data_IF_044286638043
#
_entry.id   IF_044286638043
#
_cell.length_a   1.000
_cell.length_b   1.000
_cell.length_c   1.000
_cell.angle_alpha   90.00
_cell.angle_beta   90.00
_cell.angle_gamma   90.00
#
_symmetry.space_group_name_H-M   'P 1'
#
loop_
_entity.id
_entity.type
_entity.pdbx_description
1 polymer ?
#
# COMPACT_ATOMS: atom_id res chain seq x y z
N UNK A 1 -4.25 -11.49 -20.48
CA UNK A 1 -3.22 -11.48 -19.49
C UNK A 1 -3.10 -10.68 -18.69
N UNK A 2 -2.36 -11.55 -17.16
CA UNK A 2 -2.40 -10.53 -15.84
C UNK A 2 -0.57 -10.91 -15.59
N UNK A 3 -0.31 -9.34 -15.33
CA UNK A 3 1.04 -9.54 -14.94
C UNK A 3 1.41 -9.48 -13.81
N UNK A 4 2.07 -10.23 -12.66
CA UNK A 4 2.26 -9.77 -11.43
C UNK A 4 2.97 -9.32 -11.26
N UNK A 5 3.20 -8.06 -10.53
CA UNK A 5 4.67 -6.90 -10.40
C UNK A 5 4.29 -7.26 -9.42
N UNK A 6 6.01 -7.67 -8.91
CA UNK A 6 6.62 -7.55 -7.22
C UNK A 6 7.76 -6.71 -7.12
N UNK A 7 7.61 -5.75 -6.31
CA UNK A 7 8.72 -4.93 -5.71
C UNK A 7 9.70 -5.34 -5.09
N UNK A 8 11.09 -5.31 -4.96
CA UNK A 8 11.81 -6.28 -4.05
C UNK A 8 13.07 -5.10 -3.63
N UNK A 9 13.30 -5.30 -2.57
CA UNK A 9 14.32 -4.41 -1.81
C UNK A 9 14.62 -5.18 -0.45
N UNK A 10 16.10 -5.70 -0.43
CA UNK A 10 16.62 -6.48 0.61
C UNK A 10 16.16 -7.39 1.78
N UNK A 11 14.98 -7.94 0.83
CA UNK A 11 14.19 -9.33 1.24
C UNK A 11 14.37 -10.50 1.02
N UNK A 12 15.47 -11.27 1.07
CA UNK A 12 15.89 -12.59 -0.08
C UNK A 12 14.12 -13.54 0.28
N UNK A 13 14.05 -13.95 1.68
CA UNK A 13 13.28 -15.32 2.19
C UNK A 13 11.68 -14.67 1.72
N UNK A 14 11.51 -13.44 2.02
CA UNK A 14 10.13 -13.02 1.67
C UNK A 14 9.82 -13.28 0.19
N UNK A 15 10.36 -12.52 -0.72
CA UNK A 15 10.44 -13.09 -1.66
C UNK A 15 10.13 -14.14 -2.78
N UNK A 16 10.89 -15.15 -2.11
CA UNK A 16 11.19 -16.67 -2.59
C UNK A 16 9.53 -17.20 -1.79
N UNK A 17 8.95 -17.12 -0.87
CA UNK A 17 7.72 -17.28 -0.01
C UNK A 17 6.53 -16.53 -0.73
N UNK A 18 7.25 -15.10 -1.34
CA UNK A 18 5.97 -14.26 -1.92
C UNK A 18 5.89 -15.51 -3.69
N UNK A 19 6.88 -15.71 -4.35
CA UNK A 19 6.93 -16.19 -5.51
C UNK A 19 6.62 -17.44 -5.04
N UNK A 20 6.77 -18.59 -4.37
CA UNK A 20 5.61 -19.76 -4.26
C UNK A 20 4.55 -19.57 -3.73
N UNK A 21 3.80 -18.73 -3.30
CA UNK A 21 2.41 -18.52 -3.43
C UNK A 21 1.64 -17.90 -5.02
N UNK A 22 2.37 -18.05 -5.86
CA UNK A 22 1.70 -17.90 -7.35
C UNK A 22 1.03 -19.01 -7.34
N UNK A 23 0.07 -19.62 -7.65
CA UNK A 23 -0.82 -20.41 -7.72
C UNK A 23 -2.02 -20.58 -8.83
N UNK A 24 -2.01 -21.11 -10.34
CA UNK A 24 -3.26 -20.67 -10.61
C UNK A 24 -2.60 -22.14 -12.39
N UNK A 25 -3.96 -22.42 -12.85
CA UNK A 25 -4.17 -23.39 -13.55
C UNK A 25 -4.11 -22.90 -14.87
N UNK A 26 -4.28 -21.39 -15.24
CA UNK A 26 -4.27 -20.56 -16.42
C UNK A 26 -2.69 -19.99 -16.45
N UNK A 27 -1.32 -20.95 -16.12
CA UNK A 27 0.09 -20.33 -16.83
C UNK A 27 0.41 -19.45 -17.64
N UNK A 28 -0.47 -19.98 -18.71
CA UNK A 28 -0.18 -18.78 -20.14
C UNK A 28 -0.80 -17.59 -19.83
N UNK A 29 -1.85 -17.34 -19.00
CA UNK A 29 -1.88 -15.99 -18.92
C UNK A 29 -1.19 -15.25 -18.06
N UNK A 30 -0.40 -15.62 -17.43
CA UNK A 30 0.21 -14.94 -16.20
C UNK A 30 1.39 -14.77 -16.45
N UNK A 31 2.47 -13.22 -15.78
CA UNK A 31 3.52 -12.99 -16.34
C UNK A 31 3.65 -12.33 -14.70
N UNK A 32 5.14 -12.91 -14.23
CA UNK A 32 5.33 -12.44 -13.19
C UNK A 32 6.81 -11.72 -13.47
N UNK A 33 6.35 -10.30 -12.70
CA UNK A 33 7.75 -9.23 -13.37
C UNK A 33 8.33 -8.71 -11.43
N UNK A 34 9.37 -8.77 -11.53
CA UNK A 34 9.98 -8.72 -10.09
C UNK A 34 10.78 -7.36 -10.63
N UNK A 35 10.79 -6.15 -10.04
CA UNK A 35 11.96 -5.23 -10.03
C UNK A 35 12.31 -5.05 -8.68
N UNK A 36 13.76 -5.66 -8.78
CA UNK A 36 14.68 -5.14 -7.59
C UNK A 36 15.37 -3.70 -7.43
N UNK A 37 15.49 -3.39 -6.23
CA UNK A 37 15.87 -1.45 -6.59
C UNK A 37 17.06 -1.30 -5.58
N UNK A 38 18.47 -2.15 -6.20
CA UNK A 38 19.75 -2.15 -5.93
C UNK A 38 19.72 -1.90 -4.61
N UNK A 39 19.24 -3.22 -4.04
CA UNK A 39 19.66 -3.45 -2.56
C UNK A 39 20.78 -4.15 -2.68
N UNK A 40 21.06 -3.97 -0.98
CA UNK A 40 22.89 -4.73 -0.99
C UNK A 40 22.43 -6.45 -0.62
N UNK A 41 21.16 -6.96 -0.83
CA UNK A 41 20.83 -8.19 -1.20
C UNK A 41 20.54 -8.49 -2.82
N UNK A 42 20.88 -7.31 -3.84
CA UNK A 42 20.32 -8.10 -5.17
C UNK A 42 21.00 -9.17 -5.77
N UNK A 43 22.35 -9.77 -5.63
CA UNK A 43 22.34 -11.16 -6.17
C UNK A 43 21.72 -12.18 -5.61
N UNK A 44 21.45 -12.32 -4.30
CA UNK A 44 20.94 -13.24 -3.79
C UNK A 44 18.86 -13.19 -3.97
N UNK A 45 18.68 -12.25 -4.22
CA UNK A 45 17.64 -11.74 -5.13
C UNK A 45 17.18 -12.26 -6.26
N UNK A 46 18.31 -12.20 -7.19
CA UNK A 46 18.52 -12.74 -8.32
C UNK A 46 18.62 -14.14 -8.82
N UNK A 47 19.28 -14.64 -7.75
CA UNK A 47 19.37 -15.81 -7.86
C UNK A 47 17.61 -16.77 -7.47
N UNK A 48 16.94 -16.22 -6.34
CA UNK A 48 15.64 -16.75 -6.14
C UNK A 48 15.01 -16.77 -7.58
N UNK A 49 15.23 -15.30 -7.96
CA UNK A 49 14.24 -15.37 -9.30
C UNK A 49 14.54 -16.09 -10.33
N UNK A 50 15.59 -16.33 -10.24
CA UNK A 50 16.24 -17.50 -11.51
C UNK A 50 15.81 -18.63 -10.90
N UNK A 51 15.88 -18.83 -9.79
CA UNK A 51 15.73 -20.53 -9.47
C UNK A 51 13.88 -20.69 -9.83
N UNK A 52 13.58 -19.75 -9.48
CA UNK A 52 11.65 -19.97 -9.43
C UNK A 52 11.51 -19.71 -10.98
N UNK A 53 12.18 -19.15 -11.83
CA UNK A 53 11.93 -19.18 -13.11
C UNK A 53 12.22 -20.41 -13.91
N UNK A 54 12.74 -20.98 -13.50
CA UNK A 54 13.19 -22.47 -13.83
C UNK A 54 12.53 -23.58 -13.78
N UNK A 55 11.67 -23.10 -12.54
CA UNK A 55 10.69 -24.33 -12.02
C UNK A 55 9.17 -24.22 -12.49
N UNK A 56 9.38 -22.69 -12.39
CA UNK A 56 7.78 -22.34 -12.33
C UNK A 56 7.09 -22.51 -14.33
N UNK A 57 5.48 -22.54 -13.95
CA UNK A 57 5.09 -22.68 -15.75
C UNK A 57 4.29 -21.07 -15.70
N UNK A 58 4.95 -20.02 -15.40
CA UNK A 58 5.39 -18.94 -15.71
C UNK A 58 6.49 -18.09 -16.73
N UNK A 59 5.83 -17.18 -17.29
CA UNK A 59 7.06 -16.35 -17.84
C UNK A 59 7.21 -15.05 -16.99
N UNK A 60 8.29 -15.10 -16.54
CA UNK A 60 8.98 -14.56 -15.38
C UNK A 60 10.04 -13.63 -16.11
N UNK A 61 9.81 -12.01 -15.25
CA UNK A 61 10.79 -10.78 -16.12
C UNK A 61 11.20 -10.44 -14.72
N UNK A 62 13.16 -10.58 -15.07
CA UNK A 62 13.22 -10.13 -13.67
C UNK A 62 14.06 -8.88 -14.27
N UNK A 63 13.99 -7.43 -13.71
CA UNK A 63 14.84 -6.38 -13.35
C UNK A 63 15.76 -6.01 -12.41
N UNK A 64 16.68 -5.84 -12.24
CA UNK A 64 17.73 -5.02 -11.27
C UNK A 64 17.89 -3.63 -11.53
N UNK A 65 17.05 -2.94 -10.82
CA UNK A 65 17.84 -1.22 -10.74
C UNK A 65 19.03 -0.73 -10.59
N UNK A 66 19.77 0.22 -11.63
CA UNK A 66 21.31 0.49 -11.73
C UNK A 66 21.29 1.16 -10.33
N UNK A 67 20.40 1.83 -9.53
CA UNK A 67 20.24 2.77 -8.58
C UNK A 67 18.89 2.71 -7.63
N UNK A 68 18.62 2.60 -6.38
CA UNK A 68 17.38 2.54 -5.78
C UNK A 68 16.64 3.93 -6.09
N UNK A 69 15.57 3.36 -6.85
CA UNK A 69 14.51 4.34 -7.48
C UNK A 69 13.50 5.01 -6.13
N UNK A 70 13.56 3.98 -5.00
CA UNK A 70 12.31 4.34 -4.08
C UNK A 70 11.64 3.66 -4.94
N UNK A 71 10.00 3.56 -3.71
CA UNK A 71 8.56 2.59 -3.60
C UNK A 71 8.03 3.44 -4.93
N UNK A 72 7.85 4.70 -5.09
CA UNK A 72 6.82 5.29 -5.94
C UNK A 72 7.44 4.52 -7.73
N UNK A 73 8.71 4.96 -7.66
CA UNK A 73 9.59 4.80 -9.24
C UNK A 73 9.03 3.50 -9.73
N UNK A 74 9.51 2.45 -8.45
CA UNK A 74 10.03 0.88 -8.91
C UNK A 74 8.42 0.64 -8.96
N UNK A 75 7.79 0.67 -8.55
CA UNK A 75 5.63 0.21 -8.87
C UNK A 75 5.85 0.90 -10.81
N UNK A 76 6.38 2.09 -10.77
CA UNK A 76 6.21 2.56 -12.28
C UNK A 76 6.77 1.81 -13.14
N UNK A 77 8.41 1.57 -12.90
CA UNK A 77 9.17 0.88 -13.63
C UNK A 77 8.75 -0.68 -13.65
N UNK A 78 7.90 -1.32 -12.75
CA UNK A 78 7.30 -2.83 -12.75
C UNK A 78 6.39 -2.56 -14.10
N UNK A 79 5.67 -1.35 -14.25
CA UNK A 79 4.26 -0.95 -15.44
C UNK A 79 5.11 -0.81 -16.70
N UNK A 80 6.41 -0.59 -16.57
CA UNK A 80 6.82 -0.62 -18.26
C UNK A 80 7.45 -1.73 -18.66
N UNK A 81 8.12 -2.79 -17.74
CA UNK A 81 8.76 -3.67 -17.55
C UNK A 81 7.50 -5.05 -18.08
N UNK A 82 6.03 -5.08 -17.47
CA UNK A 82 5.06 -5.69 -17.84
C UNK A 82 4.76 -5.66 -19.10
N UNK A 83 4.26 -6.61 -19.85
CA UNK A 83 3.25 -7.06 -21.17
C UNK A 83 2.07 -7.21 -21.03
N UNK A 84 1.36 -7.62 -20.03
CA UNK A 84 0.04 -7.65 -19.28
C UNK A 84 -1.08 -6.82 -19.84
N UNK A 85 -2.22 -7.03 -20.37
CA UNK A 85 -3.05 -6.07 -20.05
C UNK A 85 -3.31 -5.25 -18.68
N UNK A 86 -3.38 -6.53 -17.91
CA UNK A 86 -3.56 -5.81 -16.70
C UNK A 86 -2.09 -6.20 -15.64
N UNK A 87 -1.85 -5.47 -14.89
CA UNK A 87 -0.98 -5.21 -13.49
C UNK A 87 -1.74 -5.47 -12.17
N UNK A 88 -1.36 -6.60 -11.50
CA UNK A 88 -1.54 -6.66 -9.98
C UNK A 88 0.29 -6.33 -9.58
N UNK A 89 -0.59 -5.14 -8.54
CA UNK A 89 0.95 -5.14 -7.81
C UNK A 89 0.61 -6.18 -6.47
N UNK A 90 1.88 -6.77 -6.21
CA UNK A 90 2.40 -7.59 -5.19
C UNK A 90 3.71 -7.25 -4.47
N UNK A 91 3.77 -6.85 -2.93
CA UNK A 91 4.87 -6.76 -1.89
C UNK A 91 5.60 -8.15 -1.69
N UNK A 92 6.68 -7.99 -1.86
CA UNK A 92 7.51 -9.44 -2.24
C UNK A 92 7.20 -9.84 -0.24
N UNK A 93 7.03 -9.02 0.26
CA UNK A 93 6.54 -9.77 2.13
C UNK A 93 5.42 -10.31 1.74
N UNK A 94 4.23 -9.94 0.90
CA UNK A 94 3.04 -10.66 0.81
C UNK A 94 2.50 -11.76 0.57
N UNK A 95 1.74 -12.73 0.77
CA UNK A 95 1.27 -14.01 -0.12
C UNK A 95 0.10 -13.82 -0.62
N UNK A 96 0.32 -14.84 -2.14
CA UNK A 96 -1.46 -14.84 -2.69
C UNK A 96 -2.26 -15.90 -2.14
N UNK A 97 -3.33 -16.47 -1.85
CA UNK A 97 -3.75 -17.40 -1.38
C UNK A 97 -3.99 -17.98 -2.41
N UNK A 98 -3.77 -19.54 -2.25
CA UNK A 98 -3.95 -20.93 -2.64
C UNK A 98 -5.48 -20.85 -3.97
N UNK A 99 -4.98 -21.02 -5.00
CA UNK A 99 -6.59 -21.36 -5.33
C UNK A 99 -7.89 -20.07 -5.73
N UNK A 100 -6.79 -18.88 -5.24
CA UNK A 100 -8.00 -17.71 -5.93
C UNK A 100 -7.91 -16.39 -7.37
N UNK A 101 -6.42 -17.27 -7.53
CA UNK A 101 -6.03 -16.09 -9.12
C UNK A 101 -7.12 -16.72 -9.74
N UNK A 102 -6.91 -18.05 -10.17
CA UNK A 102 -8.00 -17.90 -11.29
C UNK A 102 -9.17 -17.31 -10.94
N UNK A 103 -9.72 -17.18 -10.39
CA UNK A 103 -11.62 -16.76 -10.16
C UNK A 103 -11.45 -15.60 -9.93
N UNK A 104 -10.09 -14.62 -9.86
CA UNK A 104 -9.94 -13.42 -10.06
C UNK A 104 -9.55 -12.90 -11.53
N UNK A 105 -8.96 -13.85 -12.29
CA UNK A 105 -8.24 -13.95 -13.67
C UNK A 105 -9.95 -13.95 -14.63
N UNK A 106 -10.88 -15.04 -13.80
CA UNK A 106 -12.12 -14.91 -15.05
C UNK A 106 -12.83 -13.44 -14.11
N UNK A 107 -12.80 -13.16 -13.45
CA UNK A 107 -13.41 -11.40 -12.71
C UNK A 107 -13.01 -10.27 -13.98
N UNK A 108 -11.76 -10.75 -14.09
CA UNK A 108 -11.25 -9.38 -15.27
C UNK A 108 -11.70 -9.66 -16.47
N UNK A 109 -12.00 -10.75 -16.82
CA UNK A 109 -12.47 -11.34 -18.07
C UNK A 109 -13.91 -10.70 -18.50
N UNK A 110 -14.46 -11.36 -17.04
CA UNK A 110 -16.25 -11.01 -17.06
C UNK A 110 -16.35 -9.42 -17.75
N UNK A 111 -15.40 -8.31 -16.33
CA UNK A 111 -16.16 -7.54 -15.96
C UNK A 111 -15.33 -6.72 -16.65
N UNK A 112 -14.11 -6.74 -17.68
CA UNK A 112 -12.59 -5.69 -18.30
C UNK A 112 -12.98 -4.68 -17.16
N UNK A 113 -12.67 -4.50 -16.00
CA UNK A 113 -13.06 -3.65 -14.94
C UNK A 113 -11.34 -2.36 -15.14
N UNK A 114 -11.68 -1.03 -14.90
CA UNK A 114 -10.50 -0.26 -15.07
C UNK A 114 -9.36 -0.63 -13.99
N UNK A 115 -9.64 -1.00 -12.89
CA UNK A 115 -9.09 -1.40 -11.66
C UNK A 115 -10.02 -2.23 -11.03
N UNK A 116 -9.14 -3.29 -10.31
CA UNK A 116 -10.25 -4.42 -9.35
C UNK A 116 -9.19 -4.12 -8.00
N UNK A 117 -9.81 -4.91 -7.21
CA UNK A 117 -8.98 -5.00 -5.63
C UNK A 117 -10.10 -6.41 -4.96
N UNK A 118 -9.55 -6.79 -3.98
CA UNK A 118 -9.73 -7.68 -3.04
C UNK A 118 -9.95 -7.75 -1.68
N UNK A 119 -10.24 -8.72 -0.67
CA UNK A 119 -10.50 -8.14 0.66
C UNK A 119 -8.67 -9.30 1.00
N UNK A 120 -8.31 -9.01 2.12
CA UNK A 120 -6.66 -9.61 2.50
C UNK A 120 -7.15 -9.53 3.98
N UNK A 121 -5.87 -10.44 3.88
CA UNK A 121 -5.45 -11.04 5.63
C UNK A 121 -4.65 -9.74 6.36
N UNK A 122 -5.06 -9.41 7.54
CA UNK A 122 -3.86 -9.13 8.23
C UNK A 122 -3.58 -9.23 9.92
N UNK A 123 -2.37 -8.93 9.94
CA UNK A 123 -2.39 -9.32 11.46
C UNK A 123 -0.86 -10.19 11.59
N UNK A 124 -0.73 -10.63 12.85
CA UNK A 124 0.55 -11.10 13.49
C UNK A 124 0.19 -12.61 13.74
N UNK A 125 0.45 -13.63 13.24
CA UNK A 125 0.35 -14.81 13.79
C UNK A 125 -1.33 -15.18 14.33
N UNK A 126 -1.84 -15.98 15.12
CA UNK A 126 -3.16 -16.32 15.77
C UNK A 126 -3.82 -14.96 16.08
N UNK A 127 -3.44 -13.81 15.50
CA UNK A 127 -4.53 -12.49 15.59
C UNK A 127 -4.68 -11.90 13.75
N UNK A 128 -4.38 -13.10 12.72
CA UNK A 128 -4.63 -12.36 11.45
C UNK A 128 -6.31 -12.42 11.99
N UNK A 129 -6.64 -11.23 10.83
CA UNK A 129 -8.18 -10.93 10.65
C UNK A 129 -8.54 -10.71 9.32
N UNK A 130 -9.29 -11.01 8.69
CA UNK A 130 -9.53 -10.52 7.34
C UNK A 130 -10.51 -9.18 7.22
N UNK A 131 -9.83 -8.48 6.32
CA UNK A 131 -10.02 -6.75 6.51
C UNK A 131 -10.56 -7.13 4.84
N UNK A 132 -12.03 -7.29 4.86
CA UNK A 132 -12.98 -6.91 3.59
C UNK A 132 -13.55 -5.59 4.13
N UNK A 133 -13.74 -4.69 2.75
CA UNK A 133 -13.86 -3.58 2.76
C UNK A 133 -15.64 -3.63 2.51
N UNK A 134 -16.25 -4.56 1.52
CA UNK A 134 -17.73 -4.93 1.37
C UNK A 134 -17.92 -6.35 1.48
N UNK A 135 -19.51 -6.27 1.81
CA UNK A 135 -19.93 -7.86 1.44
C UNK A 135 -19.94 -9.05 0.95
N UNK A 136 -19.94 -8.23 -0.44
CA UNK A 136 -19.72 -9.29 -2.15
C UNK A 136 -19.30 -8.17 -3.58
N UNK A 137 -19.28 -9.17 -4.20
CA UNK A 137 -18.51 -8.82 -5.26
C UNK A 137 -19.63 -7.91 -6.09
N UNK A 138 -19.36 -6.62 -6.50
CA UNK A 138 -19.86 -5.74 -7.35
C UNK A 138 -18.82 -4.63 -7.78
N UNK A 139 -19.77 -3.87 -9.27
CA UNK A 139 -19.07 -3.07 -9.51
C UNK A 139 -18.84 -1.64 -8.94
N UNK A 140 -18.21 -0.66 -8.78
CA UNK A 140 -17.66 0.44 -8.38
C UNK A 140 -18.17 1.54 -9.57
N UNK A 141 -19.30 2.01 -9.46
CA UNK A 141 -19.61 3.74 -9.94
C UNK A 141 -18.53 4.49 -10.37
N UNK A 142 -18.10 5.01 -11.49
CA UNK A 142 -17.32 5.79 -11.41
C UNK A 142 -17.65 7.09 -10.95
N UNK A 143 -16.80 8.44 -10.55
CA UNK A 143 -16.87 9.50 -10.24
C UNK A 143 -16.28 10.24 -8.88
N UNK A 144 -17.19 11.34 -8.38
CA UNK A 144 -16.21 12.12 -7.01
C UNK A 144 -16.89 11.11 -5.78
N UNK A 145 -17.79 10.91 -5.96
CA UNK A 145 -18.30 10.24 -4.73
C UNK A 145 -17.55 8.53 -4.36
N UNK A 146 -17.41 7.68 -5.00
CA UNK A 146 -16.36 6.78 -4.80
C UNK A 146 -14.94 7.43 -4.90
N UNK A 147 -14.54 8.03 -5.25
CA UNK A 147 -12.88 8.05 -5.14
C UNK A 147 -12.84 8.78 -3.07
N UNK A 148 -14.12 10.15 -2.80
CA UNK A 148 -14.30 9.79 -1.83
C UNK A 148 -14.27 9.09 -0.25
N UNK A 149 -15.23 8.23 -1.05
CA UNK A 149 -15.45 7.10 0.00
C UNK A 149 -14.21 5.73 0.17
N UNK A 150 -13.18 6.01 -0.77
CA UNK A 150 -12.50 4.71 -0.96
C UNK A 150 -11.32 5.03 -0.79
N UNK A 151 -10.79 5.72 -0.03
CA UNK A 151 -8.77 6.22 -0.09
C UNK A 151 -8.02 5.46 0.26
N UNK A 152 -8.85 4.67 1.73
CA UNK A 152 -8.37 3.78 2.44
C UNK A 152 -8.91 2.16 2.07
N UNK A 153 -9.04 1.83 1.07
CA UNK A 153 -8.65 1.01 0.21
C UNK A 153 -8.03 0.95 -0.28
N UNK A 154 -6.82 1.83 -1.06
CA UNK A 154 -5.85 1.94 -1.75
C UNK A 154 -4.59 2.36 -1.00
N UNK A 155 -4.56 1.66 0.12
CA UNK A 155 -3.67 1.50 1.44
C UNK A 155 -2.50 0.46 1.43
N UNK A 156 -3.30 -0.83 1.59
CA UNK A 156 -2.36 -1.79 0.88
C UNK A 156 -2.19 -1.93 -0.68
N UNK A 157 -1.45 -2.01 -0.84
CA UNK A 157 -1.07 -2.05 -2.92
C UNK A 157 -1.33 -3.60 -3.25
N UNK A 158 -0.90 -4.14 -2.39
CA UNK A 158 -0.87 -5.76 -2.80
C UNK A 158 -2.26 -6.29 -2.97
N UNK A 159 -2.45 -6.75 -4.75
CA UNK A 159 -3.73 -7.07 -4.99
C UNK A 159 -4.40 -6.17 -5.25
N UNK A 160 -4.18 -4.70 -5.55
CA UNK A 160 -4.44 -3.85 -6.47
C UNK A 160 -4.23 -3.92 -7.82
N UNK A 161 -5.06 -4.37 -8.36
CA UNK A 161 -5.01 -4.58 -9.92
C UNK A 161 -6.03 -3.50 -11.48
N UNK A 162 -4.56 -3.10 -11.76
CA UNK A 162 -5.33 -1.74 -12.71
C UNK A 162 -5.16 -1.92 -14.77
N UNK A 163 -5.61 -2.30 -15.88
CA UNK A 163 -5.30 -1.81 -17.24
C UNK A 163 -4.11 -1.17 -16.84
N UNK A 164 -3.21 -1.74 -17.47
CA UNK A 164 -1.63 -1.44 -17.72
C UNK A 164 -1.63 -0.17 -18.56
N UNK A 165 -2.59 0.09 -19.48
CA UNK A 165 -3.01 1.18 -19.98
C UNK A 165 -3.31 2.46 -19.52
N UNK A 166 -3.64 2.11 -17.96
CA UNK A 166 -4.34 3.45 -17.29
C UNK A 166 -2.71 4.35 -16.54
N UNK A 167 -1.65 3.30 -16.10
CA UNK A 167 -0.85 3.65 -15.48
C UNK A 167 0.74 4.51 -16.23
N UNK A 168 0.61 3.67 -17.54
CA UNK A 168 1.71 3.75 -18.55
C UNK A 168 1.96 5.53 -18.83
N UNK A 169 1.20 6.15 -19.03
CA UNK A 169 1.07 7.47 -19.12
C UNK A 169 1.32 8.25 -18.03
N UNK A 170 1.75 7.40 -16.80
CA UNK A 170 1.40 8.61 -15.09
C UNK A 170 3.03 8.73 -15.36
N UNK A 171 3.53 9.69 -15.12
CA UNK A 171 4.71 10.71 -14.35
C UNK A 171 5.19 10.13 -13.55
N UNK A 172 6.19 9.26 -12.75
CA UNK A 172 6.12 9.10 -11.80
C UNK A 172 6.75 9.88 -10.61
N UNK A 173 7.93 10.84 -11.42
CA UNK A 173 9.03 11.46 -10.74
C UNK A 173 8.21 12.53 -10.18
N UNK A 174 6.87 13.19 -10.08
CA UNK A 174 6.03 13.82 -9.33
C UNK A 174 5.43 13.18 -7.56
N UNK A 175 6.40 11.82 -7.63
CA UNK A 175 5.45 11.28 -6.39
C UNK A 175 6.69 10.83 -5.93
N UNK A 176 7.99 10.96 -6.32
CA UNK A 176 8.64 10.78 -5.17
C UNK A 176 9.28 10.70 -3.91
N UNK A 177 9.36 10.14 -3.12
CA UNK A 177 9.52 9.83 -2.06
C UNK A 177 7.99 9.98 -1.29
N UNK A 178 6.99 10.13 -1.76
CA UNK A 178 5.41 10.15 -0.98
C UNK A 178 5.08 8.64 -0.52
N UNK A 179 5.72 7.62 -1.24
CA UNK A 179 5.36 6.29 -0.65
C UNK A 179 3.87 5.52 -0.85
N UNK A 180 3.00 6.45 -2.02
CA UNK A 180 1.31 6.42 -2.42
C UNK A 180 1.18 6.69 -3.60
N UNK A 181 2.37 6.51 -4.49
CA UNK A 181 1.99 6.15 -6.14
C UNK A 181 0.11 5.63 -6.59
N UNK A 182 0.50 4.35 -5.41
CA UNK A 182 -0.83 3.55 -5.69
C UNK A 182 -1.90 4.08 -5.65
N UNK A 183 -2.53 4.96 -4.25
CA UNK A 183 -2.98 5.85 -4.26
C UNK A 183 -3.76 6.48 -5.04
N UNK A 184 -2.83 7.45 -6.22
CA UNK A 184 -3.13 8.67 -6.90
C UNK A 184 -3.35 7.12 -8.17
N UNK A 185 -2.86 6.25 -8.32
CA UNK A 185 -3.19 5.21 -9.49
C UNK A 185 -5.49 4.89 -9.23
N UNK A 186 -5.52 4.49 -7.73
CA UNK A 186 -6.62 3.89 -7.53
C UNK A 186 -7.35 5.57 -7.70
N UNK A 187 -7.44 6.21 -7.16
CA UNK A 187 -8.19 7.42 -7.41
C UNK A 187 -8.45 7.74 -8.37
N UNK A 188 -7.59 8.26 -9.09
CA UNK A 188 -7.66 8.47 -10.95
C UNK A 188 -8.46 7.49 -11.84
N UNK A 189 -8.57 5.92 -11.14
CA UNK A 189 -8.96 4.78 -12.11
C UNK A 189 -10.65 5.16 -11.75
N UNK A 190 -10.64 4.78 -10.50
CA UNK A 190 -12.22 5.16 -10.12
C UNK A 190 -12.70 6.22 -10.28
N UNK A 191 -12.25 7.60 -10.21
CA UNK A 191 -12.69 8.50 -10.67
C UNK A 191 -13.32 8.46 -12.20
N UNK A 192 -12.59 7.95 -12.86
CA UNK A 192 -12.63 8.54 -14.27
C UNK A 192 -13.40 7.28 -15.41
N UNK A 193 -13.17 6.13 -14.85
CA UNK A 193 -13.74 4.74 -15.36
C UNK A 193 -14.55 3.74 -14.45
N UNK A 194 -14.42 3.86 -13.09
CA UNK A 194 -14.92 3.13 -12.19
C UNK A 194 -14.09 1.84 -11.80
N UNK A 195 -14.49 0.81 -11.30
CA UNK A 195 -13.53 -0.46 -10.79
C UNK A 195 -14.65 -1.45 -10.31
N UNK A 196 -14.10 -2.52 -10.15
CA UNK A 196 -14.65 -3.88 -9.44
C UNK A 196 -14.01 -4.47 -7.76
N UNK A 197 -14.78 -4.51 -7.65
CA UNK A 197 -14.67 -5.73 -5.87
C UNK A 197 -14.82 -6.92 -6.02
N UNK A 198 -13.99 -7.58 -5.49
CA UNK A 198 -13.93 -9.04 -5.65
C UNK A 198 -14.07 -9.89 -4.04
N UNK A 199 -14.91 -9.98 -4.19
CA UNK A 199 -14.83 -10.58 -2.39
C UNK A 199 -14.41 -11.85 -2.07
N UNK A 200 -13.69 -12.38 -2.81
CA UNK A 200 -12.38 -13.38 -2.12
C UNK A 200 -11.05 -13.00 -2.07
N UNK A 201 -10.77 -13.39 -0.57
CA UNK A 201 -9.76 -13.52 -0.28
C UNK A 201 -8.89 -13.36 -0.85
N UNK A 202 -7.60 -12.46 -1.65
CA UNK A 202 -6.75 -13.05 -2.30
C UNK A 202 -5.27 -12.86 -2.02
N UNK A 203 -5.35 -11.92 -1.03
CA UNK A 203 -3.79 -11.61 0.19
C UNK A 203 -3.77 -11.74 0.87
N UNK A 204 -2.74 -12.87 1.60
CA UNK A 204 -2.48 -12.86 3.48
C UNK A 204 -1.12 -11.50 2.98
N UNK A 205 -1.27 -10.66 3.91
CA UNK A 205 -0.26 -10.05 4.23
C UNK A 205 0.29 -10.10 5.32
N UNK A 206 1.39 -10.73 5.41
CA UNK A 206 2.18 -12.00 6.12
C UNK A 206 3.18 -10.91 7.40
N UNK A 207 3.07 -9.55 6.91
CA UNK A 207 3.96 -7.98 7.95
C UNK A 207 5.01 -8.29 8.54
N UNK A 208 5.57 -9.45 8.22
CA UNK A 208 6.50 -9.95 8.93
C UNK A 208 8.08 -9.47 9.04
N UNK A 209 8.33 -9.35 7.45
CA UNK A 209 9.78 -8.89 6.65
C UNK A 209 9.78 -7.53 7.26
N UNK A 210 11.18 -7.10 7.29
CA UNK A 210 11.45 -5.78 8.35
C UNK A 210 11.24 -4.67 6.63
N UNK A 211 10.43 -3.61 7.26
CA UNK A 211 9.95 -2.59 6.14
C UNK A 211 11.14 -1.27 5.83
N UNK A 212 11.62 -1.81 4.79
CA UNK A 212 12.30 -0.92 4.32
C UNK A 212 12.14 0.27 3.48
N UNK A 213 10.73 0.33 3.49
CA UNK A 213 10.74 1.58 3.36
C UNK A 213 10.46 2.82 4.20
N UNK A 214 11.17 3.71 3.64
CA UNK A 214 11.25 5.34 4.95
C UNK A 214 13.15 5.05 5.37
N UNK A 215 13.99 4.27 5.17
CA UNK A 215 15.17 4.29 4.75
C UNK A 215 15.64 5.00 4.08
N UNK A 216 15.11 5.76 3.76
CA UNK A 216 16.04 7.20 2.79
C UNK A 216 17.04 7.51 3.56
N UNK A 217 18.05 7.70 2.75
CA UNK A 217 19.79 8.06 2.88
C UNK A 217 19.69 9.70 3.38
N UNK A 218 18.84 9.37 4.52
CA UNK A 218 18.95 10.79 5.49
C UNK A 218 20.66 10.32 6.39
N UNK A 219 21.95 10.99 5.65
CA UNK A 219 22.61 10.98 6.56
C UNK A 219 23.23 10.26 7.46
N UNK A 220 23.64 9.21 7.76
CA UNK A 220 25.09 8.75 8.19
C UNK A 220 25.16 7.97 9.63
N UNK A 221 23.96 8.00 10.36
CA UNK A 221 23.44 7.85 11.67
C UNK A 221 22.52 6.45 11.90
N UNK A 222 23.46 5.16 11.91
CA UNK A 222 22.98 3.88 11.97
C UNK A 222 22.21 3.45 12.76
N UNK A 223 22.20 3.99 13.69
CA UNK A 223 21.78 3.81 15.39
C UNK A 223 20.31 4.02 16.12
N UNK A 224 20.03 5.07 15.29
CA UNK A 224 18.69 5.42 16.26
C UNK A 224 17.05 5.16 15.49
N UNK A 225 17.31 4.94 14.29
CA UNK A 225 16.15 4.76 13.43
C UNK A 225 14.86 3.08 13.72
N UNK A 226 15.46 1.83 14.36
CA UNK A 226 14.61 1.67 14.92
C UNK A 226 13.86 2.04 16.00
N UNK A 227 14.03 2.56 16.88
CA UNK A 227 13.20 3.08 18.04
C UNK A 227 12.39 4.19 17.71
N UNK A 228 12.61 4.64 16.20
CA UNK A 228 11.93 6.08 15.46
C UNK A 228 10.69 5.07 14.68
N UNK A 229 10.94 4.31 14.09
CA UNK A 229 9.96 2.98 13.37
C UNK A 229 8.52 3.09 14.30
N UNK A 230 8.55 2.35 15.82
CA UNK A 230 8.05 2.39 16.78
C UNK A 230 6.51 3.76 17.07
N UNK A 231 7.59 4.77 16.71
CA UNK A 231 7.06 5.86 17.27
C UNK A 231 6.15 6.47 16.65
N UNK A 232 4.91 7.49 17.50
CA UNK A 232 3.47 8.19 17.14
C UNK A 232 4.50 9.08 16.07
N UNK A 233 5.05 9.88 16.09
CA UNK A 233 6.00 10.55 14.83
C UNK A 233 6.25 9.90 13.15
N UNK A 234 6.75 8.67 13.50
CA UNK A 234 7.17 8.24 11.93
C UNK A 234 5.72 7.86 11.00
N UNK A 235 4.78 7.13 11.80
CA UNK A 235 3.50 7.27 11.36
C UNK A 235 3.01 8.54 10.90
N UNK A 236 3.30 9.25 11.56
CA UNK A 236 2.67 10.80 10.98
C UNK A 236 3.44 11.29 9.29
N UNK A 237 4.92 11.31 9.87
CA UNK A 237 5.68 11.39 8.62
C UNK A 237 4.85 10.53 7.62
N UNK A 238 5.03 9.39 7.73
CA UNK A 238 4.72 8.58 6.44
C UNK A 238 3.38 9.09 6.13
N UNK A 239 2.35 9.49 6.60
CA UNK A 239 1.50 9.77 6.10
C UNK A 239 0.97 11.46 5.42
N UNK A 240 2.36 12.02 5.85
CA UNK A 240 2.37 13.25 4.72
C UNK A 240 2.29 12.70 3.59
N UNK A 241 2.69 11.92 3.24
CA UNK A 241 3.13 11.38 1.68
C UNK A 241 1.53 10.85 1.06
N UNK A 242 0.62 10.50 2.09
CA UNK A 242 -0.78 10.24 1.82
C UNK A 242 -1.71 11.23 1.53
N UNK A 243 -1.40 12.31 2.51
CA UNK A 243 -2.00 13.72 2.00
C UNK A 243 -1.46 14.23 1.27
N UNK A 244 -0.47 14.63 0.33
CA UNK A 244 0.02 15.10 -1.07
C UNK A 244 -0.49 14.30 -2.02
N UNK A 245 -0.54 13.12 -2.04
CA UNK A 245 -0.65 12.29 -2.90
C UNK A 245 -2.29 12.65 -3.34
N UNK A 246 -3.27 13.00 -2.21
CA UNK A 246 -4.56 13.18 -2.43
C UNK A 246 -4.64 14.38 -3.09
N UNK A 247 -4.05 15.41 -2.39
CA UNK A 247 -4.29 16.95 -3.07
C UNK A 247 -3.49 17.10 -4.28
N UNK A 248 -2.62 16.59 -4.67
CA UNK A 248 -2.41 16.32 -6.02
C UNK A 248 -3.43 15.93 -6.84
N UNK A 249 -3.99 14.41 -6.60
CA UNK A 249 -5.17 14.09 -7.09
C UNK A 249 -6.33 15.28 -7.65
N UNK A 250 -6.81 16.52 -6.38
CA UNK A 250 -7.47 16.91 -6.34
C UNK A 250 -7.21 17.97 -7.44
N UNK A 251 -6.00 18.76 -7.17
CA UNK A 251 -5.33 19.36 -7.96
C UNK A 251 -5.71 19.45 -9.51
N UNK A 252 -4.99 17.99 -10.03
CA UNK A 252 -5.23 17.25 -11.51
C UNK A 252 -6.36 17.14 -11.92
N UNK A 253 -7.48 17.19 -11.29
CA UNK A 253 -8.77 16.61 -11.45
C UNK A 253 -9.75 17.67 -11.31
N UNK A 254 -9.25 18.89 -9.91
CA UNK A 254 -10.61 19.98 -10.07
C UNK A 254 -11.37 19.44 -8.82
N UNK A 255 -11.04 18.38 -8.02
CA UNK A 255 -12.03 17.57 -7.01
C UNK A 255 -11.85 18.13 -6.02
N UNK A 256 -12.32 17.33 -4.79
CA UNK A 256 -12.34 17.97 -3.16
C UNK A 256 -12.30 16.74 -2.49
N UNK A 257 -11.37 15.46 -2.88
CA UNK A 257 -11.21 13.73 -1.96
C UNK A 257 -10.82 14.61 -0.54
N UNK A 258 -9.32 14.84 -0.58
CA UNK A 258 -8.72 15.73 0.35
C UNK A 258 -9.64 15.94 1.99
N UNK A 259 -10.45 16.86 1.44
CA UNK A 259 -11.79 17.28 2.22
C UNK A 259 -11.99 16.36 3.22
N UNK A 260 -12.85 15.72 2.63
CA UNK A 260 -13.73 14.48 2.17
C UNK A 260 -12.65 13.23 3.43
N UNK A 261 -11.84 13.59 2.93
CA UNK A 261 -10.53 12.22 3.35
C UNK A 261 -10.29 12.76 4.83
N UNK A 262 -9.66 14.16 5.21
CA UNK A 262 -9.48 14.60 6.46
C UNK A 262 -10.76 14.59 7.44
N UNK A 263 -11.95 14.22 6.77
CA UNK A 263 -13.25 14.28 8.12
C UNK A 263 -12.50 12.50 8.57
N UNK A 264 -12.94 11.76 7.54
CA UNK A 264 -12.41 10.22 7.91
C UNK A 264 -11.11 10.17 8.86
N UNK A 265 -10.00 10.69 8.44
CA UNK A 265 -8.81 10.72 9.15
C UNK A 265 -8.86 11.07 10.03
N UNK A 266 -10.05 12.25 10.45
CA UNK A 266 -9.70 12.14 11.84
C UNK A 266 -10.28 11.74 12.99
N UNK A 267 -11.45 11.13 12.17
CA UNK A 267 -12.42 9.83 13.48
C UNK A 267 -11.43 9.16 13.97
N UNK A 268 -10.65 8.60 12.87
CA UNK A 268 -9.95 7.46 13.07
C UNK A 268 -8.34 7.97 13.64
N UNK A 269 -8.18 8.85 13.70
CA UNK A 269 -6.42 9.32 14.29
C UNK A 269 -7.04 9.25 15.54
N UNK A 270 -7.60 8.90 16.76
CA UNK A 270 -8.07 8.61 18.45
C UNK A 270 -7.12 7.74 18.45
N UNK A 271 -6.82 6.29 18.01
CA UNK A 271 -5.56 5.91 18.52
C UNK A 271 -4.15 6.12 18.31
N UNK A 272 -4.15 7.23 17.57
CA UNK A 272 -2.40 8.09 17.08
C UNK A 272 -2.50 8.66 18.77
N UNK A 273 -3.89 9.55 18.97
CA UNK A 273 -3.99 10.19 20.31
C UNK A 273 -3.33 9.43 21.77
N UNK A 274 -4.06 8.22 21.41
CA UNK A 274 -3.51 7.14 22.78
C UNK A 274 -2.38 6.76 22.91
N UNK A 275 -1.37 6.67 21.76
CA UNK A 275 -0.35 5.85 21.46
C UNK A 275 0.62 7.37 22.14
N UNK A 276 0.36 8.47 21.31
CA UNK A 276 1.25 9.64 21.94
C UNK A 276 0.52 10.33 23.39
N UNK A 277 -0.08 9.62 23.93
CA UNK A 277 -0.76 9.90 25.17
C UNK A 277 -0.16 8.93 26.10
N UNK A 278 0.36 7.68 26.31
CA UNK A 278 0.87 6.94 26.30
C UNK A 278 2.29 6.90 26.82
N UNK A 279 3.40 8.09 25.63
CA UNK A 279 4.29 8.47 25.68
C UNK A 279 5.19 9.47 26.51
N UNK A 280 3.76 9.94 27.10
CA UNK A 280 3.96 11.12 27.85
C UNK A 280 3.45 12.25 27.66
N UNK A 281 2.89 13.26 28.45
CA UNK A 281 2.10 14.63 27.96
C UNK A 281 2.89 15.73 27.06
N UNK A 282 4.15 15.57 27.03
CA UNK A 282 5.46 16.40 25.87
C UNK A 282 5.55 15.91 24.81
N UNK A 283 5.38 14.27 24.78
CA UNK A 283 5.09 13.69 23.00
C UNK A 283 3.60 13.75 22.70
N UNK A 284 2.73 13.71 23.33
CA UNK A 284 1.31 13.85 23.08
C UNK A 284 0.99 15.59 22.61
N UNK A 285 1.58 16.42 23.23
CA UNK A 285 1.44 17.93 22.79
C UNK A 285 2.25 18.33 21.81
N UNK A 286 3.30 17.59 21.48
CA UNK A 286 4.00 17.88 20.09
C UNK A 286 3.41 17.28 19.11
N UNK A 287 3.30 15.67 19.15
CA UNK A 287 2.34 15.06 18.26
C UNK A 287 0.87 15.98 17.66
N UNK A 288 0.25 16.33 18.87
CA UNK A 288 -0.82 17.87 18.28
C UNK A 288 -0.86 18.54 17.32
N UNK A 289 0.64 18.93 17.60
CA UNK A 289 1.46 20.56 17.02
C UNK A 289 1.84 20.02 15.74
N UNK A 290 2.90 18.42 15.38
CA UNK A 290 2.79 18.44 14.31
C UNK A 290 2.04 17.98 13.16
N UNK A 291 0.70 17.34 13.55
CA UNK A 291 -0.81 17.08 13.02
C UNK A 291 -0.94 18.41 12.71
N UNK A 292 -1.24 19.23 13.56
CA UNK A 292 -2.00 20.72 12.89
C UNK A 292 -1.18 21.06 11.74
N UNK A 293 0.13 21.12 11.87
CA UNK A 293 1.23 21.49 10.62
C UNK A 293 1.16 20.62 9.15
N UNK A 294 0.68 19.63 9.58
CA UNK A 294 0.18 18.48 8.61
C UNK A 294 -0.04 18.40 7.28
N UNK A 295 -0.93 19.63 7.50
CA UNK A 295 -1.80 20.18 6.37
C UNK A 295 -3.20 19.36 6.35
N UNK A 296 -3.34 18.71 7.18
CA UNK A 296 -4.71 17.88 7.52
C UNK A 296 -5.71 19.07 8.10
N UNK A 297 -6.50 19.23 7.33
CA UNK A 297 -7.93 20.38 8.19
C UNK A 297 -8.67 19.42 9.19
N UNK A 298 -8.13 19.26 10.39
CA UNK A 298 -8.83 18.68 11.57
C UNK A 298 -9.93 18.94 12.11
N UNK A 299 -11.05 17.84 11.99
CA UNK A 299 -12.61 17.54 11.82
C UNK A 299 -12.66 18.43 13.83
N UNK A 300 -13.45 19.32 14.15
CA UNK A 300 -13.52 19.24 15.50
C UNK A 300 -13.78 17.91 16.77
N UNK A 301 -13.90 17.31 16.32
CA UNK A 301 -13.58 15.85 17.04
C UNK A 301 -12.13 15.68 17.63
N UNK A 302 -11.68 15.80 16.86
CA UNK A 302 -9.63 15.98 17.08
C UNK A 302 -9.60 16.71 18.21
N UNK A 303 -9.93 17.81 18.73
CA UNK A 303 -10.21 18.73 19.62
C UNK A 303 -10.45 18.25 20.93
N UNK A 304 -11.79 17.60 20.47
CA UNK A 304 -12.18 16.63 22.14
C UNK A 304 -11.58 15.55 22.36
N UNK A 305 -10.80 14.71 21.46
CA UNK A 305 -9.81 13.95 21.84
C UNK A 305 -8.57 14.52 22.40
N UNK A 306 -8.26 15.74 22.07
CA UNK A 306 -6.93 16.39 22.64
C UNK A 306 -7.85 16.98 23.62
N UNK A 307 -8.34 17.03 24.34
CA UNK A 307 -8.34 18.05 25.93
C UNK A 307 -9.01 17.07 26.53
N UNK A 308 -9.68 15.66 26.24
CA UNK A 308 -10.24 14.63 26.75
C UNK A 308 -8.46 13.94 27.39
N UNK A 309 -8.17 13.40 26.48
CA UNK A 309 -6.60 12.98 26.82
C UNK A 309 -5.92 13.63 27.46
N UNK A 310 -5.69 14.80 27.30
CA UNK A 310 -5.38 16.04 28.18
C UNK A 310 -5.28 16.04 29.74
N UNK A 311 -7.07 15.54 29.94
CA UNK A 311 -7.29 15.74 31.49
C UNK A 311 -6.85 13.99 31.87
N UNK A 312 -6.99 12.79 31.35
CA UNK A 312 -6.47 12.11 32.06
C UNK A 312 -5.28 11.92 32.33
N UNK A 313 -5.35 10.67 33.46
CA UNK A 313 -3.96 10.33 34.49
C UNK A 313 -3.51 9.11 33.73
N UNK A 314 -2.14 9.27 33.99
CA UNK A 314 -1.70 7.83 33.34
C UNK A 314 -2.08 6.65 33.35
N UNK A 315 -2.67 6.28 34.88
CA UNK A 315 -3.35 4.96 35.46
C UNK A 315 -4.65 3.98 34.94
N UNK A 316 -5.22 5.00 33.69
CA UNK A 316 -6.45 4.81 33.15
C UNK A 316 -5.90 4.16 31.73
N UNK A 317 -5.18 4.47 31.55
CA UNK A 317 -4.31 3.93 29.61
C UNK A 317 -3.89 2.95 29.79
N UNK A 318 -3.80 1.77 30.99
CA UNK A 318 -3.40 0.38 30.67
C UNK A 318 -4.86 -0.37 30.50
N UNK A 319 -4.79 -0.98 29.31
CA UNK A 319 -5.11 -2.42 29.38
C UNK A 319 -6.16 -1.98 27.55
N UNK A 320 -5.28 -2.86 26.86
CA UNK A 320 -5.69 -3.76 25.73
C UNK A 320 -6.66 -2.94 24.90
N UNK A 321 -5.84 -2.21 23.85
CA UNK A 321 -6.60 -1.82 22.25
C UNK A 321 -5.23 -1.98 21.28
#
# INVERSE_FOLDING_TARGET
>A
MLSICITSYNRVKELERCLKSIDSQLADEIEVVVSEDCSPQKEQIAEVVREYAEHSPYHVVFNSNEHNLGYDRNLKRLSELASGQYIMYLSDDDCLFPGTLDGFIQCLREHSPAMAYAPFWYGYQEKKRAHRHYASSHEIAKGIESARSRVYDAILFSGLTFKRELIVPIDAERFKNLNYFQVYLFLTAIYQYGGYYHDAIMIDSVSDGENAYGQVESSGKKNDQLADRESVFSNLEFNKGLFKVIQMFDTDHGTDVFDHFCKEYSLRSFGGFCRARKEGLKVYREYWKRLNASGVRLAPVCHVYYLFLTSYTHNHLGRDY
#
